data_IF_695457499672
#
_entry.id   IF_695457499672
#
_cell.length_a   1.000
_cell.length_b   1.000
_cell.length_c   1.000
_cell.angle_alpha   90.00
_cell.angle_beta   90.00
_cell.angle_gamma   90.00
#
_symmetry.space_group_name_H-M   'P 1'
#
loop_
_entity.id
_entity.type
_entity.pdbx_description
1 polymer ?
#
# COMPACT_ATOMS: atom_id res chain seq x y z
N UNK A 1 -29.59 -23.60 20.62
CA UNK A 1 -30.78 -22.26 19.92
C UNK A 1 -30.27 -21.58 19.70
N UNK A 2 -29.16 -21.30 19.52
CA UNK A 2 -28.28 -19.98 19.29
C UNK A 2 -27.83 -19.26 18.37
N UNK A 3 -28.06 -19.97 16.93
CA UNK A 3 -27.50 -18.96 15.99
C UNK A 3 -27.96 -18.37 15.10
N UNK A 4 -29.24 -17.41 15.75
CA UNK A 4 -29.88 -16.23 14.87
C UNK A 4 -29.55 -14.74 15.77
N UNK A 5 -28.79 -14.87 16.82
CA UNK A 5 -28.25 -13.45 17.14
C UNK A 5 -26.83 -13.47 17.07
N UNK A 6 -25.96 -14.03 16.40
CA UNK A 6 -24.56 -13.42 16.06
C UNK A 6 -24.09 -13.25 14.65
N UNK A 7 -25.45 -12.42 14.01
CA UNK A 7 -25.26 -11.79 12.51
C UNK A 7 -24.76 -10.62 13.14
N UNK A 8 -23.57 -10.57 13.66
CA UNK A 8 -22.95 -9.35 13.80
C UNK A 8 -22.79 -8.55 12.34
N UNK A 9 -23.41 -7.43 12.81
CA UNK A 9 -23.30 -6.46 12.20
C UNK A 9 -22.20 -5.96 11.14
N UNK A 10 -21.87 -6.70 10.13
CA UNK A 10 -20.88 -6.88 9.06
C UNK A 10 -20.77 -5.80 8.21
N UNK A 11 -21.66 -4.78 8.86
CA UNK A 11 -21.97 -3.56 7.81
C UNK A 11 -20.73 -3.04 7.46
N UNK A 12 -19.91 -2.37 8.63
CA UNK A 12 -18.46 -1.95 8.60
C UNK A 12 -17.62 -2.63 7.03
N UNK A 13 -17.98 -4.08 7.02
CA UNK A 13 -17.23 -4.58 5.92
C UNK A 13 -17.11 -4.97 4.77
N UNK A 14 -18.84 -4.14 4.44
CA UNK A 14 -19.44 -4.62 3.29
C UNK A 14 -18.41 -4.16 1.82
N UNK A 15 -17.92 -5.03 0.88
CA UNK A 15 -17.63 -4.67 -0.35
C UNK A 15 -17.39 -3.18 -0.68
N UNK A 16 -19.03 -2.59 -0.73
CA UNK A 16 -19.48 -1.47 -0.90
C UNK A 16 -19.01 -0.23 -0.18
N UNK A 17 -18.87 -0.26 1.00
CA UNK A 17 -17.97 0.38 2.09
C UNK A 17 -16.70 0.94 2.17
N UNK A 18 -16.13 -0.81 2.07
CA UNK A 18 -14.87 -0.72 2.15
C UNK A 18 -14.48 -0.18 0.93
N UNK A 19 -14.45 -0.61 -0.26
CA UNK A 19 -14.32 0.31 -1.12
C UNK A 19 -14.45 1.75 -1.42
N UNK A 20 -15.56 2.66 -0.96
CA UNK A 20 -15.77 3.92 -0.61
C UNK A 20 -14.49 4.61 0.51
N UNK A 21 -14.63 3.61 1.40
CA UNK A 21 -13.24 4.25 2.41
C UNK A 21 -12.03 3.90 2.37
N UNK A 22 -11.86 2.87 1.60
CA UNK A 22 -10.07 2.67 1.34
C UNK A 22 -9.67 2.18 -0.42
N UNK A 23 -10.57 2.70 -1.09
CA UNK A 23 -9.90 2.78 -2.57
C UNK A 23 -8.62 3.71 -2.62
N UNK A 24 -8.76 4.54 -1.85
CA UNK A 24 -7.55 5.85 -2.08
C UNK A 24 -6.62 5.01 -1.06
N UNK A 25 -6.54 4.99 -0.15
CA UNK A 25 -5.56 3.89 0.40
C UNK A 25 -4.89 2.90 -0.69
N UNK A 26 -5.66 2.21 -1.05
CA UNK A 26 -5.47 0.95 -1.76
C UNK A 26 -4.28 1.64 -3.07
N UNK A 27 -5.12 2.30 -3.56
CA UNK A 27 -4.68 2.83 -4.73
C UNK A 27 -3.27 3.65 -4.39
N UNK A 28 -2.88 4.10 -3.69
CA UNK A 28 -1.86 4.66 -3.29
C UNK A 28 -0.84 4.17 -2.67
N UNK A 29 -0.91 2.84 -2.26
CA UNK A 29 -0.29 2.02 -1.74
C UNK A 29 0.27 1.02 -3.07
N UNK A 30 -0.85 0.99 -3.90
CA UNK A 30 0.10 -0.02 -4.85
C UNK A 30 0.48 1.36 -6.15
N UNK A 31 0.46 2.19 -5.88
CA UNK A 31 1.28 3.53 -6.60
C UNK A 31 2.75 3.62 -6.13
N UNK A 32 2.99 3.60 -4.78
CA UNK A 32 4.26 3.83 -4.44
C UNK A 32 5.05 2.49 -4.71
N UNK A 33 3.65 1.43 -4.60
CA UNK A 33 4.97 -0.34 -5.42
C UNK A 33 5.20 0.19 -6.44
N UNK A 34 4.50 0.18 -8.32
CA UNK A 34 4.58 -0.18 -9.09
C UNK A 34 5.03 1.27 -9.87
N UNK A 35 4.97 2.38 -9.33
CA UNK A 35 5.07 3.62 -9.89
C UNK A 35 4.08 4.19 -11.15
N UNK A 36 3.54 3.15 -11.71
CA UNK A 36 2.93 3.29 -12.61
C UNK A 36 1.16 2.62 -12.64
N UNK A 37 0.35 3.94 -13.52
CA UNK A 37 -0.80 4.55 -12.88
C UNK A 37 -1.73 3.31 -13.80
N UNK A 38 -1.78 2.69 -14.47
CA UNK A 38 -2.10 1.44 -15.07
C UNK A 38 -2.07 0.35 -14.57
N UNK A 39 -0.97 0.09 -13.76
CA UNK A 39 -0.81 -1.14 -13.13
C UNK A 39 -1.99 -0.88 -11.55
N UNK A 40 -1.61 0.73 -11.23
CA UNK A 40 -2.18 0.72 -9.80
C UNK A 40 -3.83 0.82 -10.00
N UNK A 41 -4.35 0.68 -11.21
CA UNK A 41 -5.96 0.58 -11.45
C UNK A 41 -6.45 -0.88 -11.64
N UNK A 42 -5.34 -1.75 -12.16
CA UNK A 42 -5.78 -2.93 -12.16
C UNK A 42 -5.22 -3.67 -11.18
N UNK A 43 -4.64 -3.68 -10.15
CA UNK A 43 -4.44 -3.84 -8.85
C UNK A 43 -5.70 -3.32 -7.76
N UNK A 44 -6.09 -2.30 -8.00
CA UNK A 44 -7.19 -1.49 -7.12
C UNK A 44 -8.15 -2.69 -7.68
N UNK A 45 -8.49 -2.89 -8.54
CA UNK A 45 -9.37 -3.99 -9.09
C UNK A 45 -9.67 -5.25 -8.51
N UNK A 46 -8.17 -5.49 -8.65
CA UNK A 46 -7.98 -6.98 -8.17
C UNK A 46 -8.03 -7.21 -6.89
N UNK A 47 -7.70 -6.22 -6.15
CA UNK A 47 -8.31 -6.13 -4.37
C UNK A 47 -9.09 -6.18 -4.40
N UNK A 48 -10.09 -5.48 -4.56
CA UNK A 48 -11.46 -5.68 -4.44
C UNK A 48 -12.05 -6.72 -4.82
N UNK A 49 -11.58 -7.43 -6.03
CA UNK A 49 -12.50 -8.67 -6.00
C UNK A 49 -12.27 -9.88 -5.45
N UNK A 50 -10.72 -9.92 -5.15
CA UNK A 50 -10.12 -10.55 -3.93
C UNK A 50 -11.20 -10.59 -2.78
N UNK A 51 -10.94 -9.10 -2.27
CA UNK A 51 -12.14 -9.00 -0.74
C UNK A 51 -13.10 -9.38 -0.69
N UNK A 52 -14.10 -9.21 -1.95
CA UNK A 52 -15.43 -9.87 -2.10
C UNK A 52 -15.29 -11.30 -1.99
N UNK A 53 -14.43 -11.99 -1.56
CA UNK A 53 -14.52 -13.67 -1.48
C UNK A 53 -14.23 -14.01 0.18
N UNK A 54 -13.85 -12.72 0.67
CA UNK A 54 -12.97 -12.80 1.98
C UNK A 54 -14.21 -12.06 2.87
N UNK A 55 -14.77 -10.83 3.06
CA UNK A 55 -15.01 -9.90 3.27
C UNK A 55 -15.92 -9.87 4.72
N UNK A 56 -16.28 -11.03 4.42
CA UNK A 56 -17.48 -11.86 5.71
C UNK A 56 -16.73 -12.45 7.15
N UNK A 57 -15.57 -12.86 6.96
CA UNK A 57 -14.59 -13.32 8.16
C UNK A 57 -14.05 -12.02 8.17
N UNK A 58 -14.38 -10.89 8.16
CA UNK A 58 -13.50 -9.67 8.65
C UNK A 58 -14.21 -9.22 10.48
N UNK A 59 -13.35 -8.91 11.62
CA UNK A 59 -13.79 -8.85 12.68
C UNK A 59 -13.83 -7.47 13.10
N UNK A 60 -13.04 -6.38 12.27
CA UNK A 60 -13.36 -4.75 12.63
C UNK A 60 -12.58 -4.34 11.03
N UNK A 61 -12.77 -3.17 11.30
CA UNK A 61 -12.70 -1.85 10.52
C UNK A 61 -10.85 -2.03 10.14
N UNK A 62 -9.90 -2.48 11.13
CA UNK A 62 -8.52 -2.73 11.46
C UNK A 62 -8.53 -3.76 10.93
N UNK A 63 -9.09 -5.07 11.18
CA UNK A 63 -9.07 -6.02 10.01
C UNK A 63 -9.27 -5.73 8.37
N UNK A 64 -10.67 -4.90 8.19
CA UNK A 64 -10.90 -4.65 6.84
C UNK A 64 -9.32 -3.87 6.15
N UNK A 65 -8.95 -2.81 6.89
CA UNK A 65 -7.76 -2.15 6.46
C UNK A 65 -6.30 -3.10 6.02
N UNK A 66 -6.47 -3.82 7.51
CA UNK A 66 -4.90 -4.70 7.15
C UNK A 66 -5.04 -5.73 6.24
N UNK A 67 -5.89 -6.26 5.98
CA UNK A 67 -6.71 -7.63 4.68
C UNK A 67 -6.40 -6.80 3.68
N UNK A 68 -7.15 -5.79 3.17
CA UNK A 68 -7.05 -5.11 1.99
C UNK A 68 -5.32 -4.47 1.93
N UNK A 69 -4.62 -3.95 2.58
CA UNK A 69 -3.25 -3.23 2.49
C UNK A 69 -2.68 -5.23 2.20
N UNK A 70 -2.38 -5.55 2.88
CA UNK A 70 -1.73 -7.21 2.38
C UNK A 70 -2.48 -7.76 1.49
N UNK A 71 -3.76 -7.73 0.57
CA UNK A 71 -3.79 -8.24 -0.16
C UNK A 71 -3.24 -7.21 -1.53
N UNK A 72 -3.01 -5.92 -1.45
CA UNK A 72 -2.41 -4.81 -2.11
C UNK A 72 -0.80 -5.16 -2.45
N UNK A 73 -0.15 -5.53 -1.17
CA UNK A 73 1.58 -5.99 -1.21
C UNK A 73 1.14 -7.06 -2.42
N UNK A 74 0.35 -7.84 -2.20
CA UNK A 74 0.70 -9.61 -2.43
C UNK A 74 0.59 -9.33 -4.25
N UNK A 75 -0.56 -8.58 -4.73
CA UNK A 75 -0.55 -8.16 -6.11
C UNK A 75 0.39 -7.36 -6.17
N UNK A 76 1.16 -6.34 -5.63
CA UNK A 76 1.78 -5.81 -6.52
C UNK A 76 3.16 -6.98 -6.65
N UNK A 77 3.55 -7.35 -5.93
CA UNK A 77 4.43 -8.68 -5.59
C UNK A 77 4.66 -9.56 -7.33
N UNK A 78 3.06 -10.29 -7.04
CA UNK A 78 2.47 -10.78 -7.92
C UNK A 78 2.91 -10.17 -9.54
N UNK A 79 2.39 -8.68 -9.82
CA UNK A 79 2.99 -8.02 -11.22
C UNK A 79 4.45 -7.90 -10.82
N UNK A 80 5.50 -8.41 -10.75
CA UNK A 80 6.69 -7.81 -10.26
C UNK A 80 7.80 -9.03 -10.77
N UNK A 81 6.79 -10.29 -10.93
CA UNK A 81 7.06 -11.56 -11.30
C UNK A 81 6.64 -12.11 -12.95
N UNK A 82 6.08 -10.66 -13.28
CA UNK A 82 5.28 -10.93 -14.50
C UNK A 82 6.36 -10.59 -15.85
N UNK A 83 6.78 -11.36 -16.26
CA UNK A 83 7.46 -10.58 -17.76
C UNK A 83 7.02 -9.58 -18.54
N UNK A 84 5.38 -8.96 -18.24
CA UNK A 84 5.09 -8.04 -18.66
C UNK A 84 5.80 -6.69 -18.02
N UNK A 85 5.66 -6.89 -16.38
CA UNK A 85 6.23 -6.05 -15.72
C UNK A 85 7.88 -5.29 -16.14
N UNK A 86 9.05 -6.17 -16.54
CA UNK A 86 10.28 -6.15 -16.82
C UNK A 86 9.95 -5.23 -17.59
N UNK A 87 8.93 -5.63 -18.95
CA UNK A 87 9.50 -4.08 -20.18
C UNK A 87 8.87 -3.30 -19.81
N UNK A 88 7.56 -3.02 -19.37
CA UNK A 88 7.05 -1.56 -18.91
C UNK A 88 8.22 -0.59 -17.71
N UNK A 89 9.11 -1.19 -17.04
CA UNK A 89 9.99 -0.52 -16.11
C UNK A 89 10.53 0.54 -16.53
N UNK A 90 10.79 0.68 -18.12
CA UNK A 90 11.83 1.58 -19.01
C UNK A 90 10.29 2.55 -19.63
N UNK A 91 9.10 2.69 -19.41
CA UNK A 91 8.55 3.40 -19.73
C UNK A 91 7.69 4.46 -19.18
N UNK A 92 8.04 5.26 -18.58
CA UNK A 92 7.33 6.12 -17.67
C UNK A 92 6.24 6.95 -17.69
N UNK A 93 5.41 6.45 -19.27
CA UNK A 93 4.69 7.26 -19.51
C UNK A 93 3.67 7.88 -19.03
N UNK A 94 3.76 7.03 -17.68
CA UNK A 94 2.24 7.24 -16.92
C UNK A 94 2.13 7.12 -15.57
N UNK A 95 3.88 8.34 -15.04
CA UNK A 95 3.75 8.42 -13.66
C UNK A 95 2.58 9.25 -13.24
N UNK A 96 2.01 9.38 -12.10
CA UNK A 96 1.21 10.17 -11.89
C UNK A 96 2.47 11.50 -11.04
N UNK A 97 1.67 12.58 -11.56
CA UNK A 97 2.54 14.11 -10.63
C UNK A 97 1.94 13.94 -9.35
N UNK A 98 3.25 14.25 -8.66
CA UNK A 98 2.99 14.69 -7.22
C UNK A 98 1.80 16.07 -7.11
N UNK A 99 1.47 16.34 -7.79
CA UNK A 99 0.30 17.37 -7.65
C UNK A 99 -1.15 16.53 -7.59
N UNK A 100 -1.36 15.22 -8.39
CA UNK A 100 -2.32 14.85 -8.13
C UNK A 100 -2.50 13.76 -7.03
N UNK A 101 -1.56 13.83 -6.74
CA UNK A 101 -1.28 12.58 -4.96
C UNK A 101 -1.31 13.42 -3.67
N UNK A 102 -1.36 14.85 -4.58
CA UNK A 102 -0.99 15.85 -2.69
C UNK A 102 -0.33 16.44 -2.68
N UNK A 103 0.45 17.07 -3.95
CA UNK A 103 1.09 18.31 -4.08
C UNK A 103 2.48 18.64 -3.15
N UNK A 104 3.34 17.43 -2.67
CA UNK A 104 4.60 17.36 -2.25
C UNK A 104 5.66 17.22 -2.59
N UNK A 105 7.13 18.12 -2.46
CA UNK A 105 8.11 17.93 -3.17
C UNK A 105 8.68 16.37 -2.23
N UNK A 106 8.29 16.31 -0.97
CA UNK A 106 8.71 15.33 0.10
C UNK A 106 8.16 13.78 -0.56
N UNK A 107 6.94 13.73 -1.23
CA UNK A 107 6.38 12.60 -2.06
C UNK A 107 7.87 12.03 -3.29
N UNK A 108 7.59 12.83 -3.92
CA UNK A 108 8.93 12.67 -5.25
C UNK A 108 10.27 12.36 -4.75
N UNK A 109 10.77 12.56 -3.65
CA UNK A 109 11.62 12.60 -2.75
C UNK A 109 11.83 10.47 -2.37
N UNK A 110 10.80 10.80 -1.31
CA UNK A 110 9.56 9.15 -1.37
C UNK A 110 9.88 8.26 -2.61
N UNK A 111 9.50 8.77 -3.91
CA UNK A 111 9.06 7.92 -4.63
C UNK A 111 10.64 7.46 -5.63
N UNK A 112 11.83 8.39 -5.23
CA UNK A 112 12.99 7.65 -5.91
C UNK A 112 13.90 6.88 -4.74
N UNK A 113 13.06 6.47 -3.55
CA UNK A 113 13.51 5.69 -2.82
C UNK A 113 13.25 4.31 -3.55
N UNK A 114 14.41 3.58 -2.86
CA UNK A 114 14.06 1.84 -3.61
C UNK A 114 12.57 1.23 -2.89
N UNK A 115 12.02 0.41 -3.48
CA UNK A 115 10.84 -0.05 -3.22
C UNK A 115 10.86 -0.47 -1.67
N UNK A 116 11.71 -1.36 -1.22
CA UNK A 116 11.20 -1.89 0.27
C UNK A 116 11.67 -0.86 1.06
N UNK A 117 12.29 0.64 1.26
CA UNK A 117 12.21 1.75 2.08
C UNK A 117 11.11 2.83 1.60
N UNK A 118 10.69 2.65 -0.05
CA UNK A 118 9.33 4.01 0.11
C UNK A 118 8.03 3.01 0.82
N UNK A 119 8.14 2.07 0.62
CA UNK A 119 7.50 0.95 1.43
C UNK A 119 6.95 1.29 2.76
N UNK A 120 7.46 0.73 3.33
CA UNK A 120 8.01 0.72 4.95
C UNK A 120 7.56 2.49 5.43
N UNK A 121 7.79 3.42 4.42
CA UNK A 121 8.22 4.45 4.84
C UNK A 121 6.61 4.84 4.77
N UNK A 122 5.87 4.70 3.33
CA UNK A 122 4.69 4.52 3.30
C UNK A 122 3.84 4.44 4.11
N UNK A 123 4.00 2.75 4.37
CA UNK A 123 2.87 2.03 5.65
C UNK A 123 2.90 3.12 6.88
N UNK A 124 4.52 3.53 6.98
CA UNK A 124 4.34 3.69 8.92
C UNK A 124 3.80 5.45 8.60
N UNK A 125 4.05 6.37 7.65
CA UNK A 125 4.07 7.63 8.26
C UNK A 125 2.20 7.95 7.70
N UNK A 126 1.37 7.17 6.38
CA UNK A 126 0.81 7.52 5.76
C UNK A 126 -0.14 6.54 5.93
N UNK A 127 -0.10 5.30 5.89
CA UNK A 127 -1.10 4.36 6.10
C UNK A 127 -1.20 4.24 7.99
N UNK A 128 -0.16 4.98 9.12
CA UNK A 128 -0.29 4.72 10.61
C UNK A 128 -0.04 3.64 11.04
N UNK A 129 1.16 2.67 10.69
CA UNK A 129 0.75 1.39 10.55
C UNK A 129 2.43 1.76 11.90
N UNK A 130 2.13 0.51 12.80
CA UNK A 130 3.48 0.31 13.65
C UNK A 130 4.33 -0.62 12.92
N UNK A 131 5.62 -0.66 13.66
CA UNK A 131 6.85 -1.72 13.08
C UNK A 131 6.41 -3.19 12.79
N UNK A 132 5.46 -3.56 14.34
CA UNK A 132 4.93 -4.98 13.88
C UNK A 132 4.06 -4.74 13.07
N UNK A 133 2.91 -3.98 12.28
CA UNK A 133 2.28 -4.23 11.55
C UNK A 133 2.41 -4.32 10.10
N UNK A 134 3.60 -3.60 9.89
CA UNK A 134 4.66 -3.46 8.42
C UNK A 134 5.20 -4.97 8.57
N UNK A 135 5.63 -5.59 9.80
CA UNK A 135 6.36 -6.60 9.36
C UNK A 135 5.25 -7.64 9.27
N UNK A 136 3.93 -7.63 9.64
CA UNK A 136 2.95 -8.50 9.22
C UNK A 136 2.74 -8.50 7.82
N UNK A 137 2.00 -7.42 7.55
CA UNK A 137 1.86 -6.94 5.98
C UNK A 137 2.73 -7.32 5.08
N UNK A 138 4.03 -7.07 5.37
CA UNK A 138 5.13 -6.88 4.22
C UNK A 138 5.34 -8.58 4.47
N UNK A 139 5.42 -9.15 5.76
CA UNK A 139 5.66 -10.78 6.03
C UNK A 139 7.70 -10.78 6.23
N UNK A 140 7.70 -9.87 6.72
CA UNK A 140 9.46 -9.74 6.84
C UNK A 140 9.37 -9.48 8.36
N UNK A 141 10.61 -9.45 9.01
CA UNK A 141 11.13 -9.42 10.39
C UNK A 141 10.70 -8.10 11.27
N UNK A 142 10.14 -7.79 11.75
CA UNK A 142 10.28 -5.91 12.37
C UNK A 142 12.21 -5.54 12.68
N UNK A 143 12.65 -6.05 13.17
CA UNK A 143 13.97 -5.76 12.98
C UNK A 143 14.26 -5.24 11.42
N UNK A 144 13.97 -5.99 10.61
CA UNK A 144 14.16 -5.85 8.99
C UNK A 144 13.58 -4.28 8.55
N UNK A 145 12.34 -4.20 9.20
CA UNK A 145 11.11 -2.93 9.35
C UNK A 145 11.79 -1.38 9.91
N UNK A 146 12.32 -1.70 11.11
CA UNK A 146 13.03 -0.40 11.63
C UNK A 146 14.30 -0.66 10.65
N UNK A 147 14.86 -1.52 10.04
CA UNK A 147 16.45 -0.89 9.55
C UNK A 147 16.10 -0.10 8.10
N UNK A 148 14.99 -0.65 7.42
CA UNK A 148 14.30 -0.17 6.57
C UNK A 148 14.13 1.55 6.78
N UNK A 149 13.24 1.75 7.73
CA UNK A 149 13.17 2.96 8.19
C UNK A 149 14.02 3.97 8.54
N UNK A 150 15.28 3.30 9.16
CA UNK A 150 16.29 4.29 9.57
C UNK A 150 16.60 4.57 8.37
N UNK A 151 17.84 3.15 7.17
CA UNK A 151 18.12 3.75 5.71
C UNK A 151 17.15 4.42 5.05
N UNK A 152 15.54 4.66 5.13
CA UNK A 152 14.73 5.34 4.48
C UNK A 152 15.19 6.85 5.18
N UNK A 153 14.96 7.19 6.15
CA UNK A 153 15.34 8.38 6.66
C UNK A 153 16.64 9.17 6.45
N UNK A 154 17.58 8.54 6.46
CA UNK A 154 18.89 8.71 6.00
C UNK A 154 19.41 9.11 4.72
N UNK A 155 18.85 8.65 3.66
CA UNK A 155 18.23 8.64 2.39
C UNK A 155 17.50 10.31 1.72
N UNK A 156 16.76 10.60 2.89
CA UNK A 156 15.41 11.41 2.25
C UNK A 156 16.81 12.87 2.98
N UNK A 157 17.09 12.35 4.11
CA UNK A 157 17.66 13.46 4.93
C UNK A 157 19.14 14.06 3.99
N UNK A 158 19.80 13.43 3.27
CA UNK A 158 20.85 13.83 2.43
C UNK A 158 19.97 14.59 1.24
N UNK A 159 19.45 13.78 0.23
CA UNK A 159 18.38 14.56 -0.74
C UNK A 159 18.35 15.63 -0.06
N UNK A 160 17.27 15.92 0.75
CA UNK A 160 16.53 17.13 1.15
C UNK A 160 17.93 18.34 1.62
N UNK A 161 19.01 17.73 2.07
CA UNK A 161 20.28 18.60 2.16
C UNK A 161 20.97 19.10 0.96
N UNK A 162 21.21 18.65 0.09
CA UNK A 162 21.67 18.44 -1.35
C UNK A 162 20.61 19.87 -1.91
N UNK A 163 19.51 19.65 -1.98
CA UNK A 163 18.40 20.26 -2.86
C UNK A 163 18.23 21.91 -1.81
N UNK A 164 19.02 22.17 -1.09
CA UNK A 164 18.95 23.47 0.45
C UNK A 164 20.46 23.77 -0.36
N UNK A 165 21.30 23.83 -1.12
CA UNK A 165 22.16 23.96 -1.14
C UNK A 165 22.33 24.77 -2.83
#
# INVERSE_FOLDING_TARGET
MNSITEVKNKDFAMPEKAFLKYADTVYRLAFVRTKNKSDSDDILQEVFLRYIKVWQKMESEEHVKAMLLRITVNCSNSLKTSSWFKKTEGLNENLISSEELGGFSLLDEVMKLPIKYRTAVHLHYYCGYSVNEIADTLKINPSTVKTHLIRARAMLKNTIKADDL
#
